data_IF_709839102072
#
_entry.id   IF_709839102072
#
_cell.length_a   1.000
_cell.length_b   1.000
_cell.length_c   1.000
_cell.angle_alpha   90.00
_cell.angle_beta   90.00
_cell.angle_gamma   90.00
#
_symmetry.space_group_name_H-M   'P 1'
#
loop_
_entity.id
_entity.type
_entity.pdbx_description
1 polymer ?
#
# COMPACT_ATOMS: atom_id res chain seq x y z
N UNK A 1 -18.11 2.01 11.80
CA UNK A 1 -17.73 1.53 10.43
C UNK A 1 -16.57 0.76 10.79
N UNK A 2 -15.64 -0.49 10.06
CA UNK A 2 -15.08 -1.29 10.40
C UNK A 2 -13.17 -0.95 10.17
N UNK A 3 -12.41 -1.42 11.38
CA UNK A 3 -10.59 -1.15 10.88
C UNK A 3 -10.58 -1.53 9.22
N UNK A 4 -11.29 -2.62 9.16
CA UNK A 4 -11.22 -2.94 7.79
C UNK A 4 -11.04 -2.21 6.69
N UNK A 5 -12.24 -1.55 6.85
CA UNK A 5 -12.69 -0.38 5.64
C UNK A 5 -11.91 0.58 5.51
N UNK A 6 -11.53 1.02 6.68
CA UNK A 6 -10.17 1.98 6.77
C UNK A 6 -8.80 2.18 6.47
N UNK A 7 -8.55 0.78 6.57
CA UNK A 7 -7.35 -0.05 5.51
C UNK A 7 -7.35 -0.11 4.64
N UNK A 8 -8.80 -0.41 3.64
CA UNK A 8 -8.93 -0.69 2.51
C UNK A 8 -8.78 0.66 1.64
N UNK A 9 -9.32 1.56 2.12
CA UNK A 9 -9.25 3.00 2.12
C UNK A 9 -8.08 3.43 2.08
N UNK A 10 -6.91 3.39 2.31
CA UNK A 10 -5.79 3.90 3.04
C UNK A 10 -4.73 2.87 1.58
N UNK A 11 -4.86 1.81 1.32
CA UNK A 11 -4.39 0.76 0.16
C UNK A 11 -4.95 1.74 -0.43
N UNK A 12 -6.22 1.87 -0.54
CA UNK A 12 -6.61 2.30 -2.35
C UNK A 12 -5.98 3.69 -2.83
N UNK A 13 -6.04 4.72 -1.61
CA UNK A 13 -5.49 5.62 -1.64
C UNK A 13 -3.73 6.23 -1.92
N UNK A 14 -3.19 5.10 -1.24
CA UNK A 14 -2.24 5.09 -1.79
C UNK A 14 -1.88 4.51 -3.65
N UNK A 15 -2.34 3.49 -3.66
CA UNK A 15 -2.40 2.98 -4.82
C UNK A 15 -2.64 3.92 -6.16
N UNK A 16 -3.72 4.78 -5.82
CA UNK A 16 -4.76 5.73 -6.82
C UNK A 16 -3.27 6.60 -7.43
N UNK A 17 -2.36 7.30 -6.22
CA UNK A 17 -1.47 8.28 -6.67
C UNK A 17 -0.22 7.73 -5.73
N UNK A 18 0.78 7.82 -5.01
CA UNK A 18 1.59 7.70 -4.24
C UNK A 18 2.43 6.67 -4.20
N UNK A 19 1.74 5.28 -4.78
CA UNK A 19 2.33 4.49 -5.46
C UNK A 19 3.21 4.18 -6.63
N UNK A 20 2.79 5.53 -7.29
CA UNK A 20 3.17 5.38 -8.99
C UNK A 20 4.69 6.14 -8.19
N UNK A 21 5.00 6.70 -7.57
CA UNK A 21 6.69 7.01 -7.04
C UNK A 21 6.78 6.39 -6.68
N UNK A 22 6.91 5.16 -6.33
CA UNK A 22 7.73 4.02 -5.30
C UNK A 22 8.60 3.19 -6.14
N UNK A 23 9.88 3.53 -5.65
CA UNK A 23 11.39 3.57 -5.87
C UNK A 23 11.97 2.66 -4.54
N UNK A 24 12.24 1.52 -4.98
CA UNK A 24 13.03 0.54 -4.17
C UNK A 24 14.31 0.00 -4.92
N UNK A 25 14.89 -0.05 -3.98
CA UNK A 25 16.65 -0.36 -4.75
C UNK A 25 16.48 -2.28 -4.97
N UNK A 26 17.14 -2.20 -6.21
CA UNK A 26 17.00 -3.73 -6.37
C UNK A 26 18.67 -4.53 -5.58
N UNK A 27 18.00 -5.08 -4.36
CA UNK A 27 18.21 -5.79 -3.35
C UNK A 27 17.53 -6.81 -2.96
N UNK A 28 18.09 -7.73 -2.08
CA UNK A 28 17.55 -9.02 -1.46
C UNK A 28 16.85 -8.01 0.43
N UNK A 29 15.69 -8.47 0.35
CA UNK A 29 15.30 -7.40 1.82
C UNK A 29 14.65 -8.54 2.59
N UNK A 30 14.81 -9.05 3.89
CA UNK A 30 13.99 -10.04 4.62
C UNK A 30 12.58 -9.48 5.02
N UNK A 31 11.82 -9.59 5.15
CA UNK A 31 10.23 -9.32 5.40
C UNK A 31 10.03 -8.38 5.97
N UNK A 32 10.98 -8.45 7.92
CA UNK A 32 10.56 -7.76 8.49
C UNK A 32 11.25 -6.20 8.16
N UNK A 33 12.12 -6.39 7.06
CA UNK A 33 12.76 -4.66 6.54
C UNK A 33 11.76 -4.12 5.84
N UNK A 34 11.15 -5.02 4.70
CA UNK A 34 9.77 -4.61 3.74
C UNK A 34 9.07 -4.09 4.48
N UNK A 35 8.59 -5.11 5.90
CA UNK A 35 7.46 -4.02 6.77
C UNK A 35 7.70 -2.74 7.11
N UNK A 36 8.84 -2.59 7.84
CA UNK A 36 9.30 -0.79 7.79
C UNK A 36 9.20 0.06 6.85
N UNK A 37 9.80 -0.35 5.49
CA UNK A 37 9.73 0.37 4.30
C UNK A 37 8.94 0.93 3.64
N UNK A 38 7.65 0.12 3.69
CA UNK A 38 6.15 -0.08 3.66
C UNK A 38 5.37 0.89 4.33
N UNK A 39 5.47 0.40 5.32
CA UNK A 39 4.64 1.41 6.49
C UNK A 39 5.22 2.77 6.54
N UNK A 40 6.86 3.26 6.18
CA UNK A 40 6.70 4.64 6.25
C UNK A 40 6.34 5.21 5.32
N UNK A 41 6.06 4.71 3.77
CA UNK A 41 5.78 5.79 2.72
C UNK A 41 3.95 5.14 2.83
N UNK A 42 3.75 4.38 3.56
CA UNK A 42 1.85 4.68 3.46
C UNK A 42 1.49 5.95 5.21
N UNK A 43 2.47 5.68 5.67
CA UNK A 43 2.60 7.20 6.93
C UNK A 43 2.54 8.14 6.12
N UNK A 44 3.62 8.24 5.55
CA UNK A 44 4.01 9.66 4.79
C UNK A 44 2.62 9.96 3.61
N UNK A 45 2.33 8.53 3.43
CA UNK A 45 0.94 9.32 2.06
C UNK A 45 0.13 9.84 2.57
N UNK A 46 -1.03 9.09 4.12
CA UNK A 46 -1.99 9.64 4.80
C UNK A 46 -1.98 10.23 5.55
N UNK A 47 -0.15 11.42 6.18
CA UNK A 47 -0.47 11.94 7.18
C UNK A 47 -1.26 13.14 6.96
N UNK A 48 -2.06 13.31 6.14
CA UNK A 48 -2.42 14.39 5.73
C UNK A 48 -3.92 14.55 6.50
N UNK A 49 -4.45 13.38 6.52
CA UNK A 49 -5.55 13.06 6.95
C UNK A 49 -6.00 12.46 8.68
N UNK A 50 -4.74 13.11 9.20
CA UNK A 50 -4.75 13.26 10.63
C UNK A 50 -3.93 11.72 11.50
N UNK A 51 -3.90 11.82 12.68
CA UNK A 51 -3.33 10.36 13.68
C UNK A 51 -3.83 9.57 13.76
N UNK A 52 -4.97 9.51 13.33
CA UNK A 52 -6.33 8.08 13.50
C UNK A 52 -5.78 7.38 11.89
N UNK A 53 -5.68 7.97 11.05
CA UNK A 53 -5.75 7.42 9.79
C UNK A 53 -4.36 6.30 9.96
N UNK A 54 -3.06 7.83 10.12
CA UNK A 54 -1.87 7.57 10.16
C UNK A 54 -1.21 6.04 11.22
N UNK A 55 -1.92 6.33 12.11
CA UNK A 55 -1.86 5.10 13.05
C UNK A 55 -2.13 3.88 12.59
N UNK A 56 -2.86 3.92 11.58
CA UNK A 56 -3.02 2.52 10.44
C UNK A 56 -2.27 2.21 9.45
N UNK A 57 -1.31 2.85 9.77
CA UNK A 57 -0.11 2.83 8.27
C UNK A 57 0.64 1.62 8.24
N UNK A 58 0.80 0.90 9.41
CA UNK A 58 1.41 -0.79 9.68
C UNK A 58 0.71 -1.37 9.00
N UNK A 59 -0.94 -1.33 9.61
CA UNK A 59 -1.93 -2.72 9.15
C UNK A 59 -1.77 -2.34 7.54
N UNK A 60 -2.29 -1.14 7.44
CA UNK A 60 -2.23 -1.15 5.89
C UNK A 60 -1.12 -1.56 4.95
N UNK A 61 -0.39 -1.26 5.33
CA UNK A 61 1.30 -1.65 4.76
C UNK A 61 1.76 -3.26 4.45
N UNK A 62 1.27 -3.25 5.88
CA UNK A 62 1.91 -5.32 6.02
C UNK A 62 0.54 -5.86 4.96
N UNK A 63 -0.68 -5.55 5.23
CA UNK A 63 -1.50 -5.95 4.38
C UNK A 63 -1.25 -5.71 2.86
N UNK A 64 -0.74 -4.57 2.31
CA UNK A 64 -0.38 -4.04 0.92
C UNK A 64 0.62 -5.44 0.48
N UNK A 65 2.03 -4.85 1.36
CA UNK A 65 2.69 -5.78 1.31
C UNK A 65 3.05 -7.37 0.84
N UNK A 66 1.64 -8.13 1.40
CA UNK A 66 1.67 -9.71 1.35
C UNK A 66 0.82 -9.34 0.24
N UNK A 67 0.05 -8.65 0.11
CA UNK A 67 -0.66 -9.05 -1.63
C UNK A 67 0.07 -8.74 -2.28
N UNK A 68 1.25 -7.91 -2.62
CA UNK A 68 1.82 -7.41 -3.43
C UNK A 68 2.93 -8.51 -4.02
N UNK A 69 3.50 -9.33 -2.71
CA UNK A 69 4.53 -10.73 -3.00
C UNK A 69 3.73 -11.84 -3.20
N UNK A 70 2.09 -12.05 -3.05
CA UNK A 70 1.26 -12.97 -3.37
C UNK A 70 1.61 -12.64 -5.16
N UNK A 71 1.27 -11.67 -5.55
CA UNK A 71 1.18 -10.88 -6.93
C UNK A 71 2.18 -11.17 -7.28
N UNK A 72 3.54 -11.50 -6.74
CA UNK A 72 4.83 -11.77 -7.64
C UNK A 72 5.60 -10.72 -8.10
N UNK A 73 5.31 -9.27 -7.34
CA UNK A 73 6.11 -8.06 -7.34
C UNK A 73 7.42 -8.62 -6.72
N UNK A 74 7.43 -9.13 -5.44
CA UNK A 74 8.45 -9.67 -4.98
C UNK A 74 8.83 -11.06 -5.36
N UNK A 75 10.01 -10.99 -6.13
CA UNK A 75 10.98 -12.21 -6.30
C UNK A 75 10.92 -12.73 -4.68
N UNK A 76 11.13 -13.96 -4.50
CA UNK A 76 10.95 -14.48 -2.88
C UNK A 76 12.08 -15.63 -3.49
N UNK A 77 13.24 -16.21 -2.40
CA UNK A 77 13.95 -16.68 -2.13
C UNK A 77 14.40 -17.16 -0.85
N UNK A 78 14.86 -18.92 -0.11
CA UNK A 78 15.10 -19.06 0.78
C UNK A 78 16.56 -18.21 1.19
N UNK A 79 16.65 -17.71 2.13
CA UNK A 79 18.19 -17.88 2.81
C UNK A 79 18.76 -18.78 3.56
N UNK A 80 20.45 -19.18 3.56
CA UNK A 80 20.72 -19.95 3.95
C UNK A 80 20.68 -20.05 6.18
N UNK A 81 19.94 -19.25 6.44
CA UNK A 81 19.45 -19.03 7.84
C UNK A 81 17.67 -19.87 8.27
N UNK A 82 17.16 -20.36 6.99
CA UNK A 82 16.22 -20.24 7.10
C UNK A 82 14.93 -19.92 6.70
N UNK A 83 14.97 -18.58 6.66
CA UNK A 83 14.54 -17.41 6.64
C UNK A 83 14.30 -16.46 5.07
N UNK A 84 12.85 -16.22 4.64
CA UNK A 84 12.96 -15.60 3.19
C UNK A 84 13.58 -14.31 3.10
N UNK A 85 13.97 -13.90 2.18
CA UNK A 85 14.30 -12.68 1.24
C UNK A 85 13.41 -12.45 0.09
N UNK A 86 13.42 -11.21 -0.29
CA UNK A 86 12.66 -10.39 -1.51
C UNK A 86 13.29 -9.71 -2.11
N UNK A 87 12.90 -9.66 -3.40
CA UNK A 87 13.35 -8.66 -4.33
C UNK A 87 12.67 -7.71 -5.20
N UNK A 88 12.70 -6.89 -4.98
CA UNK A 88 11.69 -5.76 -5.84
C UNK A 88 11.53 -5.64 -7.20
N UNK A 89 10.17 -5.87 -7.94
CA UNK A 89 10.29 -6.71 -9.80
C UNK A 89 9.40 -5.21 -10.19
N UNK A 90 10.28 -4.23 -10.49
CA UNK A 90 9.64 -2.62 -10.55
C UNK A 90 8.02 -2.60 -11.72
N UNK A 91 8.74 -3.58 -12.90
CA UNK A 91 7.79 -3.73 -14.19
C UNK A 91 6.31 -4.29 -13.56
N UNK A 92 6.63 -5.44 -12.56
CA UNK A 92 5.59 -6.27 -11.98
C UNK A 92 4.63 -5.79 -11.51
N UNK A 93 5.62 -4.70 -10.63
CA UNK A 93 4.78 -3.62 -9.60
C UNK A 93 3.90 -2.70 -10.62
N UNK A 94 4.40 -1.95 -11.40
CA UNK A 94 3.98 -1.04 -12.15
C UNK A 94 2.65 -1.96 -12.86
N UNK A 95 2.05 -3.15 -13.29
CA UNK A 95 1.75 -3.83 -13.85
C UNK A 95 0.22 -3.95 -13.47
N UNK A 96 0.89 -4.40 -11.59
CA UNK A 96 -0.71 -4.71 -10.52
C UNK A 96 -0.91 -3.75 -10.15
N UNK A 97 0.18 -2.13 -9.86
CA UNK A 97 -0.91 -0.70 -9.46
C UNK A 97 -1.64 -0.50 -10.80
N UNK A 98 -1.32 -0.50 -12.01
CA UNK A 98 -2.36 0.06 -12.97
C UNK A 98 -3.64 -1.16 -13.32
N UNK A 99 -3.87 -2.47 -13.06
CA UNK A 99 -4.66 -3.23 -12.53
C UNK A 99 -5.45 -2.35 -11.65
N UNK A 100 -4.90 -2.51 -10.44
CA UNK A 100 -5.54 -2.14 -9.20
C UNK A 100 -6.44 -0.59 -9.84
N UNK A 101 -5.09 0.18 -10.38
CA UNK A 101 -6.16 1.41 -10.54
C UNK A 101 -7.06 1.79 -11.31
N UNK A 102 -7.79 0.23 -12.05
CA UNK A 102 -8.34 0.47 -13.34
C UNK A 102 -9.85 -0.47 -12.68
N UNK A 103 -9.55 -1.49 -11.43
CA UNK A 103 -10.62 -2.31 -10.82
C UNK A 103 -11.17 -1.55 -9.75
N UNK A 104 -10.01 -1.35 -9.09
CA UNK A 104 -10.73 -1.45 -7.09
C UNK A 104 -11.87 -0.26 -6.98
N UNK A 105 -13.07 -1.02 -6.72
CA UNK A 105 -13.50 -0.16 -6.47
C UNK A 105 -13.40 1.07 -5.99
N UNK A 106 -12.74 1.35 -4.71
CA UNK A 106 -12.48 2.46 -3.98
C UNK A 106 -11.89 3.71 -4.82
N UNK A 107 -11.31 2.79 -5.57
CA UNK A 107 -9.96 3.92 -6.58
C UNK A 107 -11.27 4.36 -8.04
N UNK A 108 -12.16 3.56 -8.41
CA UNK A 108 -12.71 4.05 -9.48
C UNK A 108 -14.14 5.02 -8.86
N UNK A 109 -14.15 4.55 -7.52
CA UNK A 109 -15.24 5.84 -7.16
C UNK A 109 -14.80 7.28 -6.37
N UNK A 110 -13.70 7.14 -6.36
CA UNK A 110 -12.70 8.20 -5.72
C UNK A 110 -12.80 9.28 -7.55
N UNK A 111 -12.69 8.57 -8.50
CA UNK A 111 -12.40 9.28 -9.87
C UNK A 111 -13.27 9.42 -10.50
N UNK A 112 -14.40 8.79 -10.22
CA UNK A 112 -16.21 9.68 -10.22
C UNK A 112 -16.00 10.64 -9.65
N UNK A 113 -16.17 10.82 -8.30
CA UNK A 113 -16.51 11.58 -7.43
C UNK A 113 -15.55 12.85 -6.87
N UNK A 114 -14.23 12.72 -7.62
CA UNK A 114 -13.25 13.75 -7.88
C UNK A 114 -12.45 14.56 -6.34
N UNK A 115 -11.69 14.96 -6.44
CA UNK A 115 -10.86 15.25 -5.08
C UNK A 115 -10.81 15.12 -4.17
N UNK A 116 -12.28 15.69 -4.18
CA UNK A 116 -12.65 15.79 -2.54
C UNK A 116 -13.22 14.72 -2.03
N UNK A 117 -13.03 13.25 -2.59
CA UNK A 117 -13.77 12.26 -1.84
C UNK A 117 -12.84 11.82 -1.19
N UNK A 118 -11.60 11.63 -1.14
CA UNK A 118 -10.24 11.07 0.10
C UNK A 118 -10.37 11.72 1.10
N UNK A 119 -10.55 13.29 1.44
CA UNK A 119 -11.20 13.97 2.70
C UNK A 119 -12.21 13.77 3.42
N UNK A 120 -13.16 13.66 2.54
CA UNK A 120 -14.39 13.50 2.67
C UNK A 120 -14.59 12.08 3.41
N UNK A 121 -14.08 10.36 3.01
CA UNK A 121 -14.07 9.42 3.09
C UNK A 121 -13.02 9.53 4.24
N UNK A 122 -12.34 9.71 4.21
CA UNK A 122 -11.39 9.27 5.53
C UNK A 122 -11.96 10.61 7.02
N UNK A 123 -12.58 11.70 6.68
CA UNK A 123 -13.41 12.12 7.53
C UNK A 123 -14.71 11.69 8.44
N UNK A 124 -15.24 11.11 7.36
CA UNK A 124 -16.44 9.63 7.97
C UNK A 124 -16.18 8.76 8.57
N UNK A 125 -14.49 8.05 7.90
CA UNK A 125 -13.86 6.68 8.48
C UNK A 125 -13.50 7.13 9.92
N UNK A 126 -13.42 8.05 10.30
CA UNK A 126 -12.48 8.29 11.81
C UNK A 126 -13.33 9.74 12.69
N UNK A 127 -14.15 9.71 12.14
CA UNK A 127 -14.99 10.90 12.73
C UNK A 127 -16.03 9.87 13.84
#
# INVERSE_FOLDING_TARGET
>A
MSESELVDHMIAYYVAGPANDLNIATRWYPYGELVLIIEDKFSVAVRKFGTKVRGKSKLAGTKFLDAMIAKGVWETKQNDFGGSMHQFQTDKFRAVVAELQANDPIIVKAKAEGPEYWDKAFAELVG
#
